data_IF_775414821939
#
_entry.id   IF_775414821939
#
_cell.length_a   1.000
_cell.length_b   1.000
_cell.length_c   1.000
_cell.angle_alpha   90.00
_cell.angle_beta   90.00
_cell.angle_gamma   90.00
#
_symmetry.space_group_name_H-M   'P 1'
#
loop_
_entity.id
_entity.type
_entity.pdbx_description
1 polymer ?
#
# COMPACT_ATOMS: atom_id res chain seq x y z
N UNK A 1 -9.27 0.39 -3.49
CA UNK A 1 -8.30 0.11 -1.87
C UNK A 1 -8.27 0.64 -1.04
N UNK A 2 -8.02 1.89 -1.14
CA UNK A 2 -7.29 2.46 0.33
C UNK A 2 -8.84 2.78 1.48
N UNK A 3 -10.23 3.21 0.57
CA UNK A 3 -11.47 2.90 1.30
C UNK A 3 -12.21 1.96 1.97
N UNK A 4 -11.80 0.43 1.34
CA UNK A 4 -12.21 -0.66 1.61
C UNK A 4 -12.29 -0.82 2.98
N UNK A 5 -11.40 -0.63 4.18
CA UNK A 5 -11.30 -0.82 5.70
C UNK A 5 -12.75 -0.23 6.38
N UNK A 6 -12.95 0.93 5.57
CA UNK A 6 -14.13 1.56 6.13
C UNK A 6 -15.54 1.23 5.34
N UNK A 7 -15.61 -0.04 4.25
CA UNK A 7 -16.67 -0.60 3.69
C UNK A 7 -16.41 -1.80 5.28
N UNK A 8 -15.53 -2.67 5.47
CA UNK A 8 -15.34 -3.39 5.90
C UNK A 8 -15.67 -2.92 7.59
N UNK A 9 -15.43 -1.83 8.60
CA UNK A 9 -16.11 -1.34 9.64
C UNK A 9 -17.22 -0.75 9.43
N UNK A 10 -17.67 -0.53 8.26
CA UNK A 10 -19.57 -0.06 8.34
C UNK A 10 -19.50 1.55 8.40
N UNK A 11 -18.37 1.95 8.75
CA UNK A 11 -18.03 3.45 7.95
C UNK A 11 -18.55 4.29 6.66
N UNK A 12 -18.62 3.45 6.19
CA UNK A 12 -18.70 3.77 4.21
C UNK A 12 -19.63 2.49 3.79
N UNK A 13 -20.43 3.03 2.99
CA UNK A 13 -21.23 1.94 2.25
C UNK A 13 -20.44 1.66 0.97
N UNK A 14 -20.95 0.48 0.01
CA UNK A 14 -20.14 0.36 -0.93
C UNK A 14 -20.80 1.45 -2.30
N UNK A 15 -21.58 2.42 -2.32
CA UNK A 15 -22.30 3.23 -3.33
C UNK A 15 -20.87 4.34 -2.69
N UNK A 16 -20.36 4.57 -1.91
CA UNK A 16 -19.75 5.75 -1.42
C UNK A 16 -18.27 5.77 -1.78
N UNK A 17 -17.86 4.52 -2.49
CA UNK A 17 -16.31 4.00 -2.66
C UNK A 17 -16.05 4.54 -4.13
N UNK A 18 -17.20 5.15 -5.13
CA UNK A 18 -16.76 5.21 -6.39
C UNK A 18 -16.00 6.90 -6.08
N UNK A 19 -15.28 7.08 -7.33
CA UNK A 19 -14.76 8.39 -6.83
C UNK A 19 -15.41 9.07 -8.27
N UNK A 20 -16.02 8.48 -9.50
CA UNK A 20 -16.48 9.38 -10.36
C UNK A 20 -17.80 8.54 -10.28
N UNK A 21 -18.65 9.45 -11.06
CA UNK A 21 -20.40 8.50 -11.51
C UNK A 21 -19.84 8.44 -13.06
N UNK A 22 -21.29 8.13 -14.15
CA UNK A 22 -21.39 7.79 -14.96
C UNK A 22 -21.46 9.28 -15.87
N UNK A 23 -21.67 10.21 -15.73
CA UNK A 23 -21.80 11.29 -16.22
C UNK A 23 -20.38 11.79 -15.96
N UNK A 24 -19.69 11.58 -15.46
CA UNK A 24 -17.95 11.90 -15.71
C UNK A 24 -17.35 11.37 -16.89
N UNK A 25 -17.36 10.00 -17.45
CA UNK A 25 -17.42 9.28 -18.79
C UNK A 25 -18.19 9.98 -19.62
N UNK A 26 -19.26 9.95 -19.56
CA UNK A 26 -20.05 10.74 -20.74
C UNK A 26 -19.90 12.20 -20.89
N UNK A 27 -19.41 13.17 -20.00
CA UNK A 27 -18.70 14.44 -20.24
C UNK A 27 -17.68 14.68 -20.70
N UNK A 28 -16.61 13.81 -20.38
CA UNK A 28 -15.33 13.27 -20.94
C UNK A 28 -15.17 12.86 -22.43
N UNK A 29 -16.44 11.95 -22.81
CA UNK A 29 -16.10 11.03 -24.16
C UNK A 29 -15.07 10.16 -24.12
N UNK A 30 -15.43 9.24 -22.49
CA UNK A 30 -14.78 7.98 -21.91
C UNK A 30 -15.68 6.87 -22.36
N UNK A 31 -15.16 6.11 -23.54
CA UNK A 31 -15.61 4.98 -23.39
C UNK A 31 -15.76 3.87 -22.39
N UNK A 32 -16.39 3.69 -21.23
CA UNK A 32 -15.50 2.97 -19.79
C UNK A 32 -16.56 1.47 -19.96
N UNK A 33 -15.92 0.27 -20.51
CA UNK A 33 -16.00 -0.61 -20.33
C UNK A 33 -15.86 -1.53 -19.01
N UNK A 34 -16.80 -1.82 -18.40
CA UNK A 34 -16.57 -2.70 -16.94
C UNK A 34 -16.56 -4.04 -17.36
N UNK A 35 -16.34 -4.72 -16.79
CA UNK A 35 -15.96 -6.47 -16.55
C UNK A 35 -15.69 -6.63 -17.98
N UNK A 36 -14.47 -6.14 -18.39
CA UNK A 36 -13.65 -6.35 -19.64
C UNK A 36 -12.29 -6.66 -19.32
N UNK A 37 -11.67 -7.64 -19.38
CA UNK A 37 -10.64 -8.16 -18.71
C UNK A 37 -9.39 -7.84 -19.46
N UNK A 38 -8.12 -7.68 -19.68
CA UNK A 38 -7.58 -7.48 -20.39
C UNK A 38 -6.43 -8.94 -20.62
N UNK A 39 -6.65 -9.59 -21.48
CA UNK A 39 -6.29 -10.84 -21.76
C UNK A 39 -4.72 -11.14 -22.21
N UNK A 40 -4.08 -10.25 -23.66
CA UNK A 40 -3.24 -9.81 -23.97
C UNK A 40 -3.05 -8.34 -24.79
N UNK A 41 -2.08 -8.73 -25.11
CA UNK A 41 -1.44 -7.06 -25.83
C UNK A 41 -0.78 -7.54 -27.19
N UNK A 42 -0.82 -6.60 -28.22
CA UNK A 42 -0.18 -7.42 -30.09
C UNK A 42 0.55 -5.59 -29.69
N UNK A 43 1.36 -5.41 -29.25
CA UNK A 43 2.20 -4.11 -29.52
C UNK A 43 2.29 -3.48 -31.31
N UNK A 44 2.72 -4.66 -31.79
CA UNK A 44 3.13 -4.65 -33.53
C UNK A 44 1.70 -4.06 -34.34
N UNK A 45 0.60 -5.01 -33.73
CA UNK A 45 -0.71 -4.51 -34.33
C UNK A 45 -1.48 -3.79 -33.79
N UNK A 46 -0.94 -3.15 -32.85
CA UNK A 46 -1.22 -1.94 -31.64
C UNK A 46 -2.87 -2.23 -31.65
N UNK A 47 -2.85 -3.86 -30.92
CA UNK A 47 -4.13 -4.16 -30.23
C UNK A 47 -3.92 -4.52 -28.81
N UNK A 48 -5.17 -4.30 -28.35
CA UNK A 48 -5.42 -4.95 -26.68
C UNK A 48 -6.66 -6.56 -26.98
N UNK A 49 -6.15 -7.36 -26.18
CA UNK A 49 -7.24 -8.47 -26.45
C UNK A 49 -7.95 -8.60 -25.02
N UNK A 50 -9.34 -8.91 -25.36
CA UNK A 50 -9.93 -8.81 -23.95
C UNK A 50 -10.43 -10.28 -23.97
N UNK A 51 -10.70 -10.55 -22.42
CA UNK A 51 -11.53 -11.71 -22.18
C UNK A 51 -12.45 -12.34 -22.84
N UNK A 52 -13.77 -11.62 -23.30
CA UNK A 52 -14.61 -12.21 -24.26
C UNK A 52 -14.32 -12.14 -25.74
N UNK A 53 -13.18 -12.81 -26.17
CA UNK A 53 -11.92 -12.65 -27.34
C UNK A 53 -12.27 -11.41 -28.33
N UNK A 54 -12.89 -10.12 -27.77
CA UNK A 54 -12.68 -8.83 -29.08
C UNK A 54 -11.57 -8.32 -28.50
N UNK A 55 -11.35 -7.54 -29.49
CA UNK A 55 -10.26 -6.41 -29.69
C UNK A 55 -10.24 -5.29 -29.72
N UNK A 56 -9.44 -4.82 -29.55
CA UNK A 56 -9.42 -3.03 -29.27
C UNK A 56 -8.70 -2.24 -30.20
N UNK A 57 -8.20 -1.97 -31.00
CA UNK A 57 -7.33 -1.45 -31.82
C UNK A 57 -6.61 0.19 -30.57
N UNK A 58 -5.43 0.45 -30.94
CA UNK A 58 -5.25 1.73 -29.76
C UNK A 58 -3.57 2.51 -30.65
N UNK A 59 -4.29 3.55 -30.50
CA UNK A 59 -2.84 4.44 -30.98
C UNK A 59 -1.30 4.15 -29.99
N UNK A 60 -2.31 4.76 -28.72
CA UNK A 60 -1.41 4.54 -27.36
C UNK A 60 -2.10 4.20 -26.38
N UNK A 61 -1.37 3.28 -25.51
CA UNK A 61 -2.12 2.37 -24.45
C UNK A 61 -1.44 2.74 -23.07
N UNK A 62 -2.10 3.16 -22.20
CA UNK A 62 -1.71 2.87 -20.47
C UNK A 62 -2.49 1.08 -19.70
N UNK A 63 -1.29 0.78 -19.38
CA UNK A 63 -1.56 -0.18 -18.62
C UNK A 63 -1.56 0.28 -16.95
N UNK A 64 -2.73 0.29 -16.23
CA UNK A 64 -3.09 0.86 -15.27
C UNK A 64 -4.10 -0.35 -14.68
N UNK A 65 -3.39 -1.80 -14.59
CA UNK A 65 -4.03 -2.96 -14.33
C UNK A 65 -3.90 -3.64 -12.82
N UNK A 66 -3.35 -2.38 -11.93
CA UNK A 66 -3.03 -2.71 -10.40
C UNK A 66 -1.76 -3.95 -9.84
N UNK A 67 -3.05 -4.26 -9.01
CA UNK A 67 -2.06 -5.85 -8.20
C UNK A 67 -3.25 -6.84 -7.47
N UNK A 68 -3.10 -7.82 -7.53
CA UNK A 68 -3.89 -9.06 -6.95
C UNK A 68 -3.36 -9.09 -5.69
N UNK A 69 -4.10 -9.67 -4.94
CA UNK A 69 -3.21 -10.40 -3.14
C UNK A 69 -2.66 -11.34 -3.48
N UNK A 70 -1.74 -11.61 -3.06
CA UNK A 70 -0.72 -12.84 -2.89
C UNK A 70 -1.90 -14.13 -2.13
N UNK A 71 -1.87 -14.90 -2.49
CA UNK A 71 -2.72 -16.31 -1.61
C UNK A 71 -1.00 -17.31 -1.97
N UNK A 72 -0.70 -17.61 -0.46
CA UNK A 72 0.79 -18.28 -0.40
C UNK A 72 0.11 -19.94 -1.10
N UNK A 73 1.05 -20.22 -1.23
CA UNK A 73 0.56 -21.99 -2.16
C UNK A 73 1.19 -22.59 -0.57
N UNK A 74 0.09 -22.90 0.61
CA UNK A 74 0.03 -23.52 1.80
C UNK A 74 -0.59 -24.67 1.32
N UNK A 75 0.08 -25.82 2.25
CA UNK A 75 -0.61 -27.29 1.94
C UNK A 75 -1.85 -27.11 2.44
N UNK A 76 -3.13 -27.44 1.53
CA UNK A 76 -4.67 -27.21 2.15
C UNK A 76 -5.29 -26.24 2.38
N UNK A 77 -4.76 -25.18 1.14
CA UNK A 77 -5.14 -23.44 1.24
C UNK A 77 -6.60 -23.58 1.05
N UNK A 78 -6.46 -24.53 -0.26
CA UNK A 78 -7.31 -25.17 -1.69
C UNK A 78 -8.74 -25.38 -0.94
N UNK A 79 -9.02 -26.27 0.00
CA UNK A 79 -9.51 -27.20 0.76
C UNK A 79 -10.69 -25.73 1.97
N UNK A 80 -9.81 -24.55 2.26
CA UNK A 80 -10.49 -24.28 3.52
C UNK A 80 -11.15 -22.90 3.05
N UNK A 81 -11.92 -22.24 2.96
CA UNK A 81 -12.62 -20.92 2.87
C UNK A 81 -11.87 -19.92 3.62
N UNK A 82 -11.16 -19.00 2.58
CA UNK A 82 -10.56 -17.73 3.10
C UNK A 82 -10.63 -16.42 2.39
N UNK A 83 -10.64 -15.62 2.96
CA UNK A 83 -10.73 -13.81 2.58
C UNK A 83 -9.39 -13.49 2.16
N UNK A 84 -9.64 -12.35 1.45
CA UNK A 84 -8.29 -11.30 0.56
C UNK A 84 -9.38 -9.84 0.90
N UNK A 85 -8.74 -8.77 0.71
CA UNK A 85 -8.94 -7.47 0.91
C UNK A 85 -8.57 -6.72 -0.49
N UNK A 86 -8.69 -6.86 -1.45
CA UNK A 86 -8.70 -6.01 -2.50
C UNK A 86 -9.92 -5.50 -3.27
N UNK A 87 -10.72 -5.49 -3.31
CA UNK A 87 -11.70 -5.51 -4.21
C UNK A 87 -13.28 -4.92 -3.41
N UNK A 88 -14.20 -4.37 -3.83
CA UNK A 88 -14.90 -3.84 -3.30
C UNK A 88 -16.05 -4.95 -2.52
N UNK A 89 -16.30 -6.25 -3.72
CA UNK A 89 -16.85 -7.43 -3.21
C UNK A 89 -15.83 -7.86 -2.50
N UNK A 90 -14.59 -8.07 -2.18
CA UNK A 90 -13.84 -8.88 -1.10
C UNK A 90 -14.19 -8.19 -0.07
N UNK A 91 -14.11 -6.55 0.36
CA UNK A 91 -14.73 -6.21 1.71
C UNK A 91 -15.95 -6.34 1.82
N UNK A 92 -17.03 -6.44 1.09
CA UNK A 92 -18.25 -6.65 1.30
C UNK A 92 -19.07 -8.32 1.79
N UNK A 93 -17.84 -9.11 1.15
CA UNK A 93 -17.84 -10.79 1.54
C UNK A 93 -16.98 -10.72 3.36
N UNK A 94 -15.98 -9.97 3.31
CA UNK A 94 -15.66 -10.12 4.75
C UNK A 94 -16.26 -9.59 5.48
N UNK A 95 -16.85 -8.36 5.22
CA UNK A 95 -17.91 -7.66 6.33
C UNK A 95 -19.11 -8.66 6.82
N UNK A 96 -19.25 -9.49 5.80
CA UNK A 96 -20.70 -10.73 6.17
C UNK A 96 -19.80 -11.74 7.22
N UNK A 97 -18.54 -12.20 6.61
CA UNK A 97 -18.31 -12.95 7.31
C UNK A 97 -17.97 -12.53 8.87
N UNK A 98 -17.70 -11.64 9.01
CA UNK A 98 -17.17 -10.78 10.33
C UNK A 98 -18.38 -10.79 11.26
N UNK A 99 -20.00 -10.95 11.35
CA UNK A 99 -21.03 -10.69 11.73
C UNK A 99 -21.15 -11.88 12.74
N UNK A 100 -20.29 -13.51 12.22
CA UNK A 100 -20.48 -13.90 13.00
C UNK A 100 -19.52 -15.23 13.03
N UNK A 101 -18.17 -14.54 12.98
CA UNK A 101 -16.44 -15.12 13.31
C UNK A 101 -16.45 -14.62 14.86
N UNK A 102 -15.90 -16.11 15.62
CA UNK A 102 -15.25 -15.68 16.89
C UNK A 102 -14.16 -15.85 17.25
N UNK A 103 -13.56 -16.59 15.96
CA UNK A 103 -11.69 -16.97 16.37
C UNK A 103 -11.58 -16.77 14.93
N UNK A 104 -11.23 -15.82 14.10
CA UNK A 104 -10.57 -15.50 13.20
C UNK A 104 -9.08 -15.17 13.12
N UNK A 105 -8.38 -15.10 11.88
CA UNK A 105 -6.76 -15.22 12.11
C UNK A 105 -6.81 -14.28 11.09
N UNK A 106 -5.49 -13.63 11.08
CA UNK A 106 -5.17 -13.11 10.10
C UNK A 106 -3.43 -13.26 9.62
N UNK A 107 -3.75 -13.47 8.36
CA UNK A 107 -2.33 -14.18 7.70
C UNK A 107 -1.93 -12.88 7.35
N UNK A 108 -0.02 -12.27 7.93
CA UNK A 108 -0.15 -10.67 7.35
C UNK A 108 -0.04 -9.85 8.47
N UNK A 109 0.83 -8.96 8.57
CA UNK A 109 0.90 -8.00 9.21
C UNK A 109 0.96 -6.81 8.76
N UNK A 110 0.58 -6.29 7.50
CA UNK A 110 1.08 -5.01 7.12
C UNK A 110 -0.34 -4.09 7.25
N UNK A 111 -0.30 -3.18 6.73
CA UNK A 111 -1.66 -2.43 7.03
C UNK A 111 -2.94 -2.71 6.45
N UNK A 112 -3.04 -3.81 5.56
CA UNK A 112 -4.53 -4.25 5.18
C UNK A 112 -4.71 -5.00 6.24
N UNK A 113 -4.18 -6.30 6.21
CA UNK A 113 -3.70 -7.00 7.93
C UNK A 113 -4.07 -6.19 8.98
N UNK A 114 -3.53 -5.47 9.21
CA UNK A 114 -4.07 -4.74 10.85
C UNK A 114 -5.37 -3.93 10.72
N UNK A 115 -5.42 -3.37 9.68
CA UNK A 115 -7.23 -2.72 9.55
C UNK A 115 -7.55 -3.78 9.75
N UNK A 116 -7.81 -4.79 8.97
CA UNK A 116 -8.95 -5.43 9.41
C UNK A 116 -9.18 -6.76 10.43
N UNK A 117 -7.89 -6.51 11.10
CA UNK A 117 -7.69 -6.83 12.63
C UNK A 117 -8.46 -6.18 13.72
N UNK A 118 -8.21 -4.93 13.00
CA UNK A 118 -8.86 -4.22 13.95
C UNK A 118 -10.21 -4.35 14.39
N UNK A 119 -10.86 -4.17 12.80
CA UNK A 119 -12.35 -4.83 12.74
C UNK A 119 -12.58 -5.68 13.25
N UNK A 120 -12.05 -6.67 13.12
CA UNK A 120 -12.64 -7.91 13.85
C UNK A 120 -12.64 -7.90 15.66
N UNK A 121 -11.26 -7.44 16.07
CA UNK A 121 -11.12 -7.08 17.53
C UNK A 121 -12.86 -6.43 17.87
N UNK A 122 -12.80 -5.39 17.23
CA UNK A 122 -13.73 -4.24 17.37
C UNK A 122 -15.81 -5.16 17.37
N UNK A 123 -15.21 -5.78 16.60
CA UNK A 123 -16.86 -7.04 16.57
C UNK A 123 -17.06 -7.74 17.34
N UNK A 124 -15.55 -7.70 17.91
CA UNK A 124 -15.42 -9.04 19.07
C UNK A 124 -15.42 -10.53 19.03
N UNK A 125 -14.30 -10.74 17.70
CA UNK A 125 -13.72 -11.85 17.79
C UNK A 125 -13.09 -11.65 18.40
N UNK A 126 -12.05 -13.19 18.59
CA UNK A 126 -11.09 -13.27 19.13
C UNK A 126 -10.01 -13.58 18.19
N UNK A 127 -8.98 -12.88 17.98
CA UNK A 127 -8.07 -12.19 16.67
C UNK A 127 -6.85 -13.31 17.02
N UNK A 128 -6.25 -13.78 16.01
CA UNK A 128 -4.87 -13.90 16.21
C UNK A 128 -4.29 -13.72 14.91
N UNK A 129 -3.12 -12.73 14.95
CA UNK A 129 -2.43 -11.97 13.70
C UNK A 129 -0.85 -12.68 13.72
N UNK A 130 -0.78 -13.61 12.60
CA UNK A 130 0.71 -14.55 12.13
C UNK A 130 0.85 -13.74 11.20
N UNK A 131 2.37 -13.53 11.33
CA UNK A 131 3.57 -12.73 10.77
C UNK A 131 4.51 -13.33 10.90
N UNK A 132 5.28 -13.56 9.69
CA UNK A 132 6.62 -14.13 8.93
C UNK A 132 7.74 -13.33 9.90
N UNK A 133 7.65 -12.15 9.43
CA UNK A 133 8.33 -10.72 10.28
C UNK A 133 8.77 -11.05 11.36
N UNK A 134 9.97 -11.05 12.55
CA UNK A 134 9.95 -10.91 13.81
C UNK A 134 9.18 -9.40 14.49
N UNK A 135 8.88 -8.72 13.59
CA UNK A 135 8.25 -7.40 14.01
C UNK A 135 6.72 -6.82 12.68
N UNK A 136 5.57 -6.57 13.47
CA UNK A 136 4.44 -5.82 12.84
C UNK A 136 4.65 -4.94 11.54
N UNK A 137 4.06 -4.72 11.06
CA UNK A 137 3.94 -3.57 10.01
C UNK A 137 5.16 -3.42 9.48
N UNK A 138 6.62 -3.98 9.23
CA UNK A 138 7.76 -4.24 8.48
C UNK A 138 7.60 -3.34 7.22
N UNK A 139 8.67 -2.76 7.20
CA UNK A 139 8.94 -1.80 5.70
C UNK A 139 7.62 -0.63 6.37
N UNK A 140 6.92 -0.53 7.37
CA UNK A 140 5.89 1.16 6.85
C UNK A 140 6.63 1.60 8.42
N UNK A 141 7.45 0.89 9.32
CA UNK A 141 7.58 1.60 10.73
C UNK A 141 8.76 0.90 11.11
N UNK A 142 9.59 1.70 11.89
CA UNK A 142 10.34 1.26 12.59
C UNK A 142 9.74 0.66 13.85
N UNK A 143 11.06 -0.07 14.79
CA UNK A 143 10.65 -0.79 15.40
C UNK A 143 10.12 -0.38 16.72
N UNK A 144 10.59 1.13 17.41
CA UNK A 144 9.42 1.21 18.15
C UNK A 144 8.31 1.69 17.64
N UNK A 145 7.76 2.59 16.84
CA UNK A 145 6.97 3.01 16.08
C UNK A 145 5.86 1.47 16.06
N UNK A 146 6.34 0.13 15.45
CA UNK A 146 5.56 -0.86 15.41
C UNK A 146 5.68 -1.86 16.87
N UNK A 147 6.19 -1.80 17.75
CA UNK A 147 6.44 -2.11 19.40
C UNK A 147 4.83 -1.24 19.60
N UNK A 148 4.08 -0.03 19.41
CA UNK A 148 3.79 0.81 19.72
C UNK A 148 2.60 -0.13 19.55
N UNK A 149 2.06 -0.09 18.65
CA UNK A 149 1.01 -0.89 17.61
C UNK A 149 0.95 -2.11 18.25
N UNK A 150 1.95 -2.70 18.06
CA UNK A 150 1.80 -3.92 18.70
C UNK A 150 0.97 -4.19 19.91
N UNK A 151 1.93 -3.20 20.71
CA UNK A 151 1.16 -2.89 22.43
C UNK A 151 -0.15 -2.79 22.18
N UNK A 152 -0.96 -1.72 21.43
CA UNK A 152 -2.40 -1.39 21.05
C UNK A 152 -2.81 -3.07 20.81
N UNK A 153 -2.48 -3.82 19.98
CA UNK A 153 -3.11 -4.83 19.86
C UNK A 153 -3.63 -5.99 20.87
N UNK A 154 -2.40 -5.75 21.03
CA UNK A 154 -2.73 -6.67 22.75
C UNK A 154 -3.18 -6.64 23.90
N UNK A 155 -3.15 -4.92 24.15
CA UNK A 155 -3.68 -4.40 25.06
C UNK A 155 -5.10 -4.61 24.83
N UNK A 156 -6.01 -4.73 23.50
CA UNK A 156 -7.00 -4.90 23.06
C UNK A 156 -7.09 -6.47 22.38
N UNK A 157 -6.91 -7.29 23.33
CA UNK A 157 -7.50 -8.74 23.29
C UNK A 157 -6.85 -9.52 22.16
N UNK A 158 -5.73 -9.11 21.27
CA UNK A 158 -5.69 -9.78 19.86
C UNK A 158 -4.11 -10.40 20.49
N UNK A 159 -4.45 -11.63 19.86
CA UNK A 159 -2.94 -12.52 19.77
C UNK A 159 -1.88 -12.59 18.72
N UNK A 160 -0.62 -12.53 18.61
CA UNK A 160 0.19 -11.84 17.71
C UNK A 160 1.17 -13.05 17.84
N UNK A 161 1.48 -13.76 17.13
CA UNK A 161 2.82 -14.48 16.68
C UNK A 161 3.55 -13.98 15.28
N UNK A 162 4.54 -13.30 15.56
CA UNK A 162 5.94 -12.89 14.76
C UNK A 162 6.84 -13.95 14.84
N UNK A 163 7.04 -13.96 13.70
CA UNK A 163 8.50 -14.83 13.64
C UNK A 163 7.99 -15.91 13.20
N UNK A 164 6.58 -16.45 12.87
CA UNK A 164 6.00 -18.14 12.18
C UNK A 164 5.43 -17.93 11.03
N UNK A 165 5.30 -18.55 10.71
CA UNK A 165 4.60 -18.96 9.03
C UNK A 165 3.63 -20.26 9.47
N UNK A 166 2.83 -20.04 8.98
CA UNK A 166 1.61 -20.69 8.68
C UNK A 166 2.11 -22.27 8.09
N UNK A 167 2.18 -23.31 7.69
CA UNK A 167 2.71 -24.74 7.11
C UNK A 167 2.06 -25.67 6.53
N UNK A 168 0.24 -25.42 7.46
CA UNK A 168 -0.42 -26.34 6.94
C UNK A 168 -1.77 -25.68 7.23
N UNK A 169 -2.91 -26.15 6.26
CA UNK A 169 -3.76 -25.84 6.77
C UNK A 169 -4.82 -27.02 6.56
N UNK A 170 -5.84 -26.96 7.53
CA UNK A 170 -6.87 -28.45 8.02
C UNK A 170 -8.77 -28.38 7.61
N UNK A 171 -9.20 -28.18 6.97
CA UNK A 171 -10.67 -28.44 7.42
C UNK A 171 -11.21 -28.68 8.57
N UNK A 172 -11.53 -28.00 9.60
CA UNK A 172 -12.44 -27.92 10.66
C UNK A 172 -13.74 -28.13 10.77
N UNK A 173 -14.12 -28.20 11.95
CA UNK A 173 -15.49 -28.33 12.22
C UNK A 173 -16.56 -27.09 11.81
N UNK A 174 -15.91 -26.06 12.21
CA UNK A 174 -16.16 -24.58 12.32
C UNK A 174 -15.13 -23.59 11.48
N UNK A 175 -14.55 -24.39 10.91
CA UNK A 175 -13.74 -23.76 9.34
C UNK A 175 -12.86 -23.95 9.50
N UNK A 176 -11.44 -23.69 9.80
CA UNK A 176 -10.04 -24.38 9.58
C UNK A 176 -9.63 -24.05 11.03
N UNK A 177 -8.07 -25.42 10.49
CA UNK A 177 -7.08 -24.98 11.43
C UNK A 177 -5.84 -24.85 10.99
N UNK A 178 -4.91 -24.30 11.20
CA UNK A 178 -3.89 -23.62 10.60
C UNK A 178 -2.66 -24.49 11.37
N UNK A 179 -1.29 -24.92 11.00
CA UNK A 179 -0.79 -25.39 11.57
C UNK A 179 0.49 -24.40 11.75
N UNK A 180 1.23 -23.94 12.65
CA UNK A 180 2.63 -23.08 12.47
C UNK A 180 4.08 -24.35 12.56
N UNK A 181 4.61 -23.16 12.19
CA UNK A 181 6.41 -23.96 11.96
C UNK A 181 6.71 -24.47 12.92
N UNK A 182 6.05 -23.72 14.31
CA UNK A 182 6.82 -24.62 15.54
C UNK A 182 6.05 -25.35 16.15
N UNK A 183 5.05 -26.27 15.64
CA UNK A 183 4.00 -27.38 15.90
C UNK A 183 3.15 -26.62 16.72
N UNK A 184 2.42 -25.81 16.82
CA UNK A 184 1.18 -24.92 17.53
C UNK A 184 0.32 -24.59 16.34
N UNK A 185 -0.97 -24.84 16.97
CA UNK A 185 -1.80 -24.95 15.97
C UNK A 185 -3.01 -24.10 16.23
N UNK A 186 -3.63 -23.14 15.52
CA UNK A 186 -4.97 -22.25 15.65
C UNK A 186 -6.11 -22.78 14.99
N UNK A 187 -7.31 -23.02 15.44
CA UNK A 187 -8.76 -23.11 15.14
C UNK A 187 -9.20 -21.26 14.58
N UNK A 188 -9.55 -21.48 13.64
CA UNK A 188 -10.24 -20.01 12.64
C UNK A 188 -11.95 -20.60 12.73
N UNK A 189 -12.62 -19.74 11.84
CA UNK A 189 -14.27 -19.72 11.75
C UNK A 189 -14.10 -18.78 10.49
N UNK A 190 -12.91 -17.63 10.44
CA UNK A 190 -12.62 -16.71 9.42
C UNK A 190 -11.27 -16.33 9.07
N UNK A 191 -10.88 -16.92 7.60
CA UNK A 191 -9.13 -17.03 7.51
C UNK A 191 -8.92 -15.43 6.73
N UNK A 192 -7.93 -14.76 6.93
CA UNK A 192 -8.07 -13.45 6.17
C UNK A 192 -6.74 -13.54 5.91
N UNK A 193 -6.22 -13.60 4.41
CA UNK A 193 -4.67 -13.61 3.74
C UNK A 193 -4.80 -12.14 3.51
N UNK A 194 -3.66 -11.27 4.39
CA UNK A 194 -3.51 -10.44 3.66
C UNK A 194 -2.07 -9.93 3.31
N UNK A 195 -1.02 -11.26 2.90
CA UNK A 195 0.80 -11.12 2.90
C UNK A 195 1.18 -10.34 2.05
N UNK A 196 0.59 -9.34 0.96
CA UNK A 196 0.77 -8.60 -0.07
C UNK A 196 0.11 -8.74 -1.00
N UNK A 197 0.39 -7.93 -2.04
CA UNK A 197 0.13 -8.07 -3.41
C UNK A 197 0.97 -7.79 -4.89
N UNK A 198 0.72 -8.59 -5.53
CA UNK A 198 1.78 -8.79 -6.88
C UNK A 198 0.77 -8.14 -8.14
N UNK A 199 1.40 -7.73 -9.04
CA UNK A 199 1.16 -7.52 -10.39
C UNK A 199 0.76 -9.06 -10.95
N UNK A 200 -0.58 -8.96 -11.71
CA UNK A 200 -0.51 -10.20 -13.10
C UNK A 200 -0.22 -9.55 -14.47
N UNK A 201 1.12 -10.25 -14.58
CA UNK A 201 1.93 -9.83 -15.97
C UNK A 201 1.38 -10.90 -16.91
N UNK A 202 1.16 -12.12 -16.81
CA UNK A 202 1.49 -13.04 -17.69
C UNK A 202 0.24 -12.86 -18.88
N UNK A 203 -0.53 -11.66 -19.08
CA UNK A 203 -1.11 -11.01 -20.22
C UNK A 203 -0.14 -10.27 -21.38
N UNK A 204 0.99 -10.02 -20.85
CA UNK A 204 2.37 -9.25 -21.37
C UNK A 204 3.00 -10.73 -21.99
N UNK A 205 2.82 -11.91 -22.18
CA UNK A 205 3.77 -12.38 -22.81
C UNK A 205 3.79 -13.11 -24.08
N UNK A 206 4.76 -12.61 -24.72
CA UNK A 206 5.10 -12.36 -26.05
C UNK A 206 5.20 -11.18 -26.82
N UNK A 207 4.74 -9.75 -26.01
CA UNK A 207 4.81 -8.74 -26.09
C UNK A 207 5.87 -7.77 -26.44
N UNK A 208 6.93 -8.35 -25.64
CA UNK A 208 8.44 -7.70 -26.05
C UNK A 208 8.47 -6.14 -25.07
N UNK A 209 6.78 -6.31 -24.02
CA UNK A 209 7.29 -5.59 -22.22
C UNK A 209 8.34 -5.80 -21.24
N UNK A 210 9.52 -5.11 -21.33
CA UNK A 210 10.04 -5.46 -19.99
C UNK A 210 9.62 -5.39 -18.84
N UNK A 211 9.56 -6.67 -18.00
CA UNK A 211 9.12 -7.33 -17.15
C UNK A 211 9.84 -7.58 -15.45
N UNK A 212 10.11 -7.40 -14.73
CA UNK A 212 10.72 -8.10 -13.41
C UNK A 212 9.26 -8.72 -12.53
N UNK A 213 9.51 -7.61 -11.22
CA UNK A 213 8.31 -7.73 -10.27
C UNK A 213 7.25 -6.91 -10.65
N UNK A 214 7.46 -5.74 -11.58
CA UNK A 214 6.33 -5.16 -12.29
C UNK A 214 6.63 -4.94 -13.55
N UNK A 215 6.06 -3.83 -14.42
CA UNK A 215 6.42 -2.96 -15.55
C UNK A 215 7.33 -2.60 -15.54
N UNK A 216 8.60 -2.74 -15.98
CA UNK A 216 9.57 -1.72 -15.74
C UNK A 216 9.11 -0.21 -16.78
N UNK A 217 9.56 0.95 -15.99
CA UNK A 217 9.27 2.03 -16.76
C UNK A 217 10.46 2.84 -16.98
N UNK A 218 10.32 3.68 -17.75
CA UNK A 218 11.22 5.25 -17.78
C UNK A 218 11.00 6.16 -16.29
N UNK A 219 11.36 7.35 -16.03
CA UNK A 219 10.69 8.62 -16.11
C UNK A 219 9.72 9.49 -16.50
N UNK A 220 9.19 9.41 -17.86
CA UNK A 220 7.84 9.35 -18.17
C UNK A 220 7.00 8.53 -18.53
N UNK A 221 6.79 7.09 -17.22
CA UNK A 221 6.28 6.04 -17.29
C UNK A 221 5.90 5.34 -18.57
N UNK A 222 6.86 5.31 -19.54
CA UNK A 222 7.39 4.63 -20.85
C UNK A 222 7.94 3.13 -20.62
N UNK A 223 6.57 2.15 -21.01
CA UNK A 223 7.55 0.87 -21.02
C UNK A 223 8.73 0.89 -22.27
N UNK A 224 9.36 -0.69 -22.32
CA UNK A 224 10.27 -0.92 -23.17
C UNK A 224 10.01 -1.21 -24.96
N UNK A 225 8.41 -1.37 -24.64
CA UNK A 225 7.61 -0.73 -25.55
C UNK A 225 7.46 0.48 -26.71
N UNK A 226 7.51 0.72 -27.80
CA UNK A 226 7.24 2.22 -28.13
C UNK A 226 5.22 2.05 -28.11
N UNK A 227 4.87 3.33 -27.65
CA UNK A 227 2.99 3.47 -27.92
C UNK A 227 2.64 2.95 -26.63
N UNK A 228 3.51 2.54 -25.71
CA UNK A 228 2.87 1.83 -24.49
C UNK A 228 3.19 2.54 -23.19
N UNK A 229 2.74 2.78 -22.11
CA UNK A 229 2.97 3.22 -20.61
C UNK A 229 2.59 2.34 -19.87
N UNK A 230 3.11 2.52 -18.48
CA UNK A 230 2.30 1.82 -17.37
C UNK A 230 2.51 2.72 -15.91
N UNK A 231 1.21 2.89 -15.23
CA UNK A 231 1.28 3.30 -14.27
C UNK A 231 0.41 2.72 -12.76
N UNK A 232 0.84 3.21 -11.86
CA UNK A 232 0.32 3.10 -10.70
C UNK A 232 0.91 0.90 -10.25
N UNK A 233 0.03 0.32 -9.36
CA UNK A 233 0.49 -0.99 -8.92
C UNK A 233 0.93 -1.99 -9.68
N UNK A 234 0.91 -1.45 -10.93
CA UNK A 234 1.82 -2.85 -12.60
C UNK A 234 2.73 -2.08 -12.47
N UNK A 235 3.20 -0.91 -12.28
CA UNK A 235 4.59 -0.09 -12.49
C UNK A 235 5.93 -0.59 -11.54
N UNK A 236 6.65 -0.62 -11.95
CA UNK A 236 7.97 -0.72 -11.38
C UNK A 236 8.72 0.42 -11.64
N UNK A 237 8.99 1.59 -11.00
CA UNK A 237 9.29 3.16 -11.40
C UNK A 237 10.30 3.33 -10.48
N UNK A 238 11.00 4.17 -10.67
CA UNK A 238 12.35 4.89 -10.14
C UNK A 238 12.06 4.95 -8.62
N UNK A 239 12.87 4.24 -7.58
CA UNK A 239 12.74 4.60 -6.38
C UNK A 239 13.70 6.12 -6.03
N UNK A 240 12.74 7.27 -4.87
CA UNK A 240 13.62 8.29 -4.91
C UNK A 240 14.99 7.94 -3.96
N UNK A 241 14.95 7.14 -3.24
CA UNK A 241 16.15 6.95 -2.39
C UNK A 241 17.21 5.75 -3.40
N UNK A 242 17.00 4.96 -3.57
CA UNK A 242 17.53 3.85 -4.36
C UNK A 242 17.88 4.38 -5.75
N UNK A 243 17.61 5.09 -6.63
CA UNK A 243 17.62 5.53 -7.82
C UNK A 243 17.54 4.13 -8.78
N UNK A 244 16.89 2.98 -8.82
CA UNK A 244 16.80 1.65 -8.73
C UNK A 244 15.54 1.90 -9.27
N UNK A 245 14.96 0.72 -9.81
CA UNK A 245 13.31 0.67 -10.28
C UNK A 245 12.73 -0.37 -8.90
N UNK A 246 11.56 0.23 -8.07
CA UNK A 246 11.10 -0.64 -7.02
C UNK A 246 9.44 -0.33 -7.79
N UNK A 247 8.95 -1.31 -6.52
CA UNK A 247 7.45 -0.83 -6.05
C UNK A 247 7.16 -0.28 -5.24
N UNK A 248 6.38 0.74 -5.54
CA UNK A 248 5.69 1.56 -4.68
C UNK A 248 4.37 1.54 -4.99
N UNK A 249 3.50 0.65 -4.35
CA UNK A 249 1.93 0.21 -4.51
C UNK A 249 1.38 1.50 -3.48
N UNK A 250 1.25 2.73 -3.77
CA UNK A 250 0.40 3.43 -2.73
C UNK A 250 0.02 4.50 -3.69
N UNK A 251 -1.35 5.15 -3.53
CA UNK A 251 -2.29 5.77 -4.22
C UNK A 251 -1.56 7.29 -4.42
N UNK A 252 -0.82 7.87 -3.21
CA UNK A 252 -0.07 9.10 -4.09
C UNK A 252 1.05 9.22 -5.51
N UNK A 253 1.63 8.50 -5.48
CA UNK A 253 2.72 7.54 -6.74
C UNK A 253 1.75 6.69 -7.84
N UNK A 254 0.81 6.55 -7.64
CA UNK A 254 -0.36 6.04 -8.80
C UNK A 254 -0.74 7.03 -9.35
N UNK A 255 -1.22 8.27 -8.21
CA UNK A 255 -1.65 9.54 -8.97
C UNK A 255 -0.92 9.87 -10.08
N UNK A 256 0.37 10.15 -9.23
CA UNK A 256 1.49 10.97 -10.35
C UNK A 256 1.99 10.19 -11.19
N UNK A 257 1.72 9.04 -11.00
CA UNK A 257 2.59 8.32 -12.25
C UNK A 257 1.76 8.06 -13.67
N UNK A 258 0.51 8.23 -13.00
CA UNK A 258 -0.69 7.74 -14.11
C UNK A 258 -1.01 9.98 -14.70
N UNK A 259 -0.73 10.93 -13.81
CA UNK A 259 -0.49 11.84 -14.66
C UNK A 259 0.68 12.11 -15.51
N UNK A 260 1.50 11.90 -14.88
CA UNK A 260 3.32 11.81 -16.33
C UNK A 260 2.57 11.13 -16.94
N UNK A 261 2.08 9.57 -17.39
CA UNK A 261 1.17 8.70 -18.16
C UNK A 261 0.94 9.99 -19.18
N UNK A 262 -0.12 10.30 -18.50
CA UNK A 262 -1.59 10.59 -19.58
C UNK A 262 -0.75 12.26 -20.13
N UNK A 263 0.17 13.24 -19.72
CA UNK A 263 0.93 14.11 -20.45
C UNK A 263 1.98 13.94 -21.39
N UNK A 264 2.35 12.61 -21.32
CA UNK A 264 3.24 12.22 -22.02
C UNK A 264 2.78 11.23 -23.60
N UNK A 265 1.64 10.62 -23.22
CA UNK A 265 0.86 10.05 -24.03
C UNK A 265 0.17 11.32 -24.73
N UNK A 266 -0.31 12.27 -24.34
CA UNK A 266 -0.71 13.44 -25.04
C UNK A 266 0.51 14.52 -25.84
N UNK A 267 2.05 14.43 -25.33
CA UNK A 267 2.95 15.05 -26.00
C UNK A 267 3.08 16.39 -25.30
N UNK A 268 2.35 16.31 -24.16
CA UNK A 268 2.38 17.31 -23.72
C UNK A 268 3.83 18.16 -23.52
N UNK A 269 4.02 19.14 -23.40
CA UNK A 269 6.08 19.73 -23.45
C UNK A 269 6.04 20.16 -21.78
N UNK A 270 5.03 20.57 -20.98
CA UNK A 270 4.98 20.78 -19.77
C UNK A 270 5.31 19.43 -18.71
N UNK A 271 5.49 17.96 -19.40
CA UNK A 271 5.53 16.83 -19.15
C UNK A 271 6.89 17.02 -17.72
N UNK A 272 6.93 16.69 -16.80
CA UNK A 272 8.31 16.29 -15.69
C UNK A 272 8.76 14.90 -15.39
N UNK A 273 10.03 14.56 -15.55
CA UNK A 273 10.19 13.25 -15.12
C UNK A 273 9.92 13.28 -13.86
N UNK A 274 9.35 11.88 -13.16
CA UNK A 274 8.78 11.53 -12.37
C UNK A 274 10.10 11.44 -11.26
N UNK A 275 10.02 11.66 -10.25
CA UNK A 275 10.71 12.17 -8.89
C UNK A 275 11.43 10.81 -8.51
N UNK A 276 10.76 9.48 -8.39
CA UNK A 276 10.71 8.70 -7.94
C UNK A 276 10.00 8.34 -7.08
N UNK A 277 9.69 7.40 -6.43
CA UNK A 277 8.28 7.16 -5.25
C UNK A 277 9.17 7.27 -4.34
N UNK A 278 8.64 8.34 -2.76
CA UNK A 278 8.39 7.90 -1.71
C UNK A 278 7.74 7.19 -0.59
N UNK A 279 8.16 6.79 -0.19
CA UNK A 279 7.21 5.78 0.85
C UNK A 279 6.98 6.62 1.79
N UNK A 280 4.94 6.76 1.89
CA UNK A 280 3.97 7.16 2.71
C UNK A 280 3.06 6.59 2.95
N UNK A 281 2.79 6.25 4.75
CA UNK A 281 1.44 5.77 5.18
C UNK A 281 1.02 6.32 6.20
N UNK A 282 -0.50 6.17 6.53
CA UNK A 282 -0.91 6.58 7.80
C UNK A 282 -1.66 5.88 7.99
N UNK A 283 -1.63 5.41 9.20
CA UNK A 283 -2.69 4.17 9.78
C UNK A 283 -3.17 4.74 11.33
N UNK A 284 -4.19 4.21 11.37
CA UNK A 284 -5.23 4.24 12.65
C UNK A 284 -5.58 3.03 13.39
N UNK A 285 -5.79 3.28 14.64
CA UNK A 285 -5.79 2.07 15.28
C UNK A 285 -6.34 2.50 16.33
N UNK A 286 -7.17 1.78 17.26
CA UNK A 286 -7.56 2.10 18.31
C UNK A 286 -7.87 3.40 19.17
N UNK A 287 -8.14 4.22 18.37
CA UNK A 287 -8.10 5.61 18.82
C UNK A 287 -6.76 6.57 18.19
N UNK A 288 -5.87 5.71 18.13
CA UNK A 288 -4.85 6.42 18.12
C UNK A 288 -4.24 6.23 16.33
N UNK A 289 -2.86 7.01 16.34
CA UNK A 289 -2.45 7.38 14.41
C UNK A 289 -1.29 7.23 14.70
N UNK A 290 -0.72 6.30 13.76
CA UNK A 290 1.25 6.28 12.87
C UNK A 290 0.96 7.03 11.92
N UNK A 291 2.17 7.81 11.65
CA UNK A 291 2.71 8.14 10.22
C UNK A 291 4.23 8.07 9.78
N UNK A 292 4.08 7.23 9.01
CA UNK A 292 5.47 7.12 8.06
C UNK A 292 5.82 7.54 6.83
N UNK A 293 6.62 8.47 6.61
CA UNK A 293 6.96 9.26 5.59
C UNK A 293 8.82 9.14 5.26
N UNK A 294 9.27 8.51 3.86
CA UNK A 294 10.42 8.23 3.86
C UNK A 294 11.20 7.13 4.25
N UNK A 295 12.14 7.07 4.59
CA UNK A 295 13.49 6.12 4.72
C UNK A 295 13.85 6.01 6.11
N UNK A 296 13.49 4.95 7.09
CA UNK A 296 14.05 4.64 8.38
C UNK A 296 15.65 4.57 8.72
N UNK A 297 16.03 3.78 7.28
CA UNK A 297 17.80 3.82 7.33
C UNK A 297 18.43 5.23 7.22
N UNK A 298 19.74 5.43 8.56
CA UNK A 298 19.91 6.57 8.51
C UNK A 298 21.06 6.61 7.39
N UNK A 299 20.93 7.60 6.53
CA UNK A 299 22.12 7.27 5.37
C UNK A 299 23.52 7.92 5.58
N UNK A 300 24.52 7.28 5.63
CA UNK A 300 26.02 7.81 5.40
C UNK A 300 26.53 9.25 5.71
N UNK A 301 26.88 9.22 7.08
CA UNK A 301 27.00 10.60 7.38
C UNK A 301 25.94 11.96 8.06
N UNK A 302 24.56 10.72 7.76
CA UNK A 302 23.22 11.39 8.60
C UNK A 302 23.33 11.27 9.74
N UNK A 303 21.93 11.42 10.26
CA UNK A 303 21.42 11.25 11.90
C UNK A 303 20.06 11.20 11.60
N UNK A 304 19.43 10.90 12.99
CA UNK A 304 17.95 10.24 13.46
C UNK A 304 18.21 11.08 14.59
N UNK A 305 17.00 12.08 14.87
CA UNK A 305 16.67 12.65 16.00
C UNK A 305 15.29 11.95 16.89
N UNK A 306 15.23 11.46 17.98
CA UNK A 306 14.26 10.75 18.38
C UNK A 306 13.33 11.76 19.62
N UNK A 307 12.23 11.40 19.71
CA UNK A 307 11.63 12.10 21.08
C UNK A 307 10.81 10.93 21.33
N UNK A 308 10.47 10.59 22.99
CA UNK A 308 9.38 9.63 23.13
C UNK A 308 9.41 9.73 24.44
N UNK A 309 7.86 9.74 24.84
CA UNK A 309 7.07 10.36 25.85
C UNK A 309 6.59 8.94 26.17
N UNK A 310 6.83 8.41 26.89
CA UNK A 310 5.88 7.14 27.67
C UNK A 310 4.61 7.30 28.43
N UNK A 311 4.54 8.67 28.79
CA UNK A 311 3.56 9.17 29.30
C UNK A 311 2.21 9.61 28.76
N UNK A 312 2.63 10.24 27.60
CA UNK A 312 1.56 10.65 26.81
C UNK A 312 1.43 9.20 25.40
N UNK A 313 2.18 8.44 25.22
CA UNK A 313 2.40 7.85 24.73
C UNK A 313 2.99 8.20 22.99
N UNK A 314 3.56 9.15 22.81
CA UNK A 314 4.41 10.04 21.72
C UNK A 314 5.38 9.18 21.31
N UNK A 315 5.39 9.71 20.27
CA UNK A 315 7.02 9.21 19.08
C UNK A 315 7.14 9.73 18.06
N UNK A 316 8.11 10.39 18.35
CA UNK A 316 8.39 10.96 16.65
C UNK A 316 10.26 10.28 16.39
N UNK A 317 10.43 9.87 15.53
CA UNK A 317 11.74 10.28 14.64
C UNK A 317 12.24 11.05 13.43
N UNK A 318 13.01 11.41 13.73
CA UNK A 318 13.41 11.94 12.11
C UNK A 318 14.46 11.53 11.78
N UNK A 319 14.90 11.75 10.18
CA UNK A 319 16.35 11.04 9.70
C UNK A 319 16.47 11.76 8.63
N UNK A 320 17.54 12.72 9.23
CA UNK A 320 18.26 13.35 8.09
C UNK A 320 19.65 13.16 7.40
N UNK A 321 19.97 13.42 6.51
CA UNK A 321 20.96 13.39 5.94
C UNK A 321 22.31 14.23 6.10
N UNK A 322 23.68 14.06 5.68
CA UNK A 322 24.80 15.22 6.39
C UNK A 322 24.65 16.29 5.85
N UNK A 323 23.77 16.40 4.39
CA UNK A 323 23.21 18.33 3.98
C UNK A 323 21.95 18.52 5.15
N UNK A 324 21.90 17.82 6.17
CA UNK A 324 20.81 18.39 7.28
C UNK A 324 19.17 18.11 5.86
N UNK A 325 18.87 17.36 5.00
CA UNK A 325 17.88 17.24 4.51
C UNK A 325 16.88 16.18 5.08
N UNK A 326 15.98 16.49 5.28
CA UNK A 326 14.52 15.21 5.58
C UNK A 326 15.07 13.89 4.85
N UNK A 327 15.20 12.72 5.02
CA UNK A 327 14.84 11.32 4.48
C UNK A 327 14.05 10.38 5.17
N UNK A 328 13.49 10.93 6.27
CA UNK A 328 12.60 9.92 7.12
C UNK A 328 12.16 10.68 8.05
N UNK A 329 10.61 10.22 8.21
CA UNK A 329 9.86 10.95 9.49
C UNK A 329 8.73 10.13 9.57
N UNK A 330 9.12 9.42 11.29
CA UNK A 330 8.08 8.61 11.85
C UNK A 330 7.56 8.91 12.75
N UNK A 331 6.08 8.51 13.03
CA UNK A 331 5.52 9.19 14.30
C UNK A 331 4.60 8.66 15.19
N UNK A 332 4.37 8.17 16.45
CA UNK A 332 3.17 7.82 16.60
C UNK A 332 2.38 8.49 17.88
N UNK A 333 1.01 8.93 17.38
CA UNK A 333 -0.25 10.05 18.35
C UNK A 333 0.92 11.38 18.11
N UNK A 334 1.73 11.57 16.86
CA UNK A 334 2.07 12.49 17.09
C UNK A 334 2.05 13.67 15.11
N UNK A 335 1.34 14.68 15.38
CA UNK A 335 0.67 15.64 14.23
C UNK A 335 1.39 15.54 13.50
N UNK A 336 2.07 15.29 12.23
CA UNK A 336 2.61 15.78 10.81
C UNK A 336 1.91 16.07 9.78
N UNK A 337 1.70 16.46 8.74
CA UNK A 337 1.34 16.36 7.48
C UNK A 337 2.07 15.89 6.86
N UNK A 338 1.74 14.83 6.33
CA UNK A 338 2.85 13.36 5.64
C UNK A 338 2.88 13.72 4.21
N UNK A 339 2.00 14.65 3.63
CA UNK A 339 2.29 15.26 2.28
C UNK A 339 3.22 16.14 2.24
N UNK A 340 3.10 17.19 3.09
CA UNK A 340 4.35 17.95 3.48
C UNK A 340 5.68 17.95 3.46
N UNK A 341 5.44 16.38 4.47
CA UNK A 341 6.91 15.66 4.82
C UNK A 341 7.41 15.22 3.64
N UNK A 342 6.59 14.28 2.85
CA UNK A 342 6.76 14.17 1.20
C UNK A 342 7.38 15.02 0.16
N UNK A 343 6.87 16.00 0.37
CA UNK A 343 7.42 17.67 -0.69
C UNK A 343 8.17 17.59 -0.11
N UNK A 344 9.18 17.68 1.17
CA UNK A 344 10.03 18.38 1.48
C UNK A 344 11.36 17.31 1.68
N UNK A 345 10.95 16.32 1.42
CA UNK A 345 12.03 15.24 1.18
C UNK A 345 11.79 15.30 -0.57
N UNK A 346 11.19 15.13 -1.27
CA UNK A 346 11.24 15.25 -2.53
C UNK A 346 11.67 16.28 -2.72
N UNK A 347 11.61 17.69 -2.71
CA UNK A 347 12.48 18.68 -2.97
C UNK A 347 14.13 18.87 -1.85
N UNK A 348 14.41 18.10 -1.42
CA UNK A 348 15.75 17.97 -0.75
C UNK A 348 15.87 19.79 0.03
N UNK A 349 14.66 19.71 0.76
CA UNK A 349 14.60 20.88 1.39
C UNK A 349 15.90 20.89 2.75
N UNK A 350 16.69 22.00 2.90
CA UNK A 350 17.70 22.07 4.06
C UNK A 350 17.30 22.51 5.04
N UNK A 351 16.73 21.58 5.97
CA UNK A 351 16.34 22.18 7.28
C UNK A 351 17.51 22.23 8.49
N UNK A 352 18.67 22.65 8.11
CA UNK A 352 19.68 22.75 8.98
C UNK A 352 19.50 23.95 10.18
N UNK A 353 19.09 25.12 9.26
CA UNK A 353 19.16 26.53 9.99
C UNK A 353 17.53 26.31 10.94
N UNK A 354 17.05 25.54 10.63
CA UNK A 354 15.52 25.55 10.80
C UNK A 354 15.16 23.61 11.73
N UNK A 355 16.45 23.11 11.96
CA UNK A 355 16.06 22.01 12.53
C UNK A 355 15.68 21.52 14.03
N UNK A 356 15.79 22.17 15.11
CA UNK A 356 15.52 22.18 16.22
C UNK A 356 13.97 22.69 16.36
N UNK A 357 13.56 23.50 15.82
CA UNK A 357 12.30 23.86 15.47
C UNK A 357 11.50 23.14 15.19
N UNK A 358 11.90 22.60 13.34
CA UNK A 358 11.30 21.77 13.27
C UNK A 358 10.85 20.23 13.65
N UNK A 359 11.67 20.03 14.43
CA UNK A 359 11.95 18.72 15.25
C UNK A 359 10.57 19.05 16.70
N UNK A 360 11.02 19.78 17.04
CA UNK A 360 9.81 20.63 18.33
C UNK A 360 8.38 20.63 17.56
N UNK A 361 8.14 21.22 16.38
CA UNK A 361 6.93 21.27 15.85
C UNK A 361 6.89 21.14 14.30
N UNK A 362 6.73 19.77 13.99
CA UNK A 362 6.92 19.32 12.82
C UNK A 362 5.51 19.86 11.71
N UNK A 363 4.78 20.12 12.48
CA UNK A 363 3.63 20.39 11.40
C UNK A 363 3.41 22.14 11.25
N UNK A 364 3.80 22.37 12.16
CA UNK A 364 3.57 24.14 11.76
C UNK A 364 4.82 24.71 10.90
N UNK A 365 6.08 24.18 11.47
CA UNK A 365 7.24 24.45 10.54
C UNK A 365 7.63 23.62 9.63
N UNK A 366 7.00 22.88 8.93
CA UNK A 366 6.41 22.30 7.74
C UNK A 366 5.87 22.95 6.68
N UNK A 367 4.60 23.02 7.51
CA UNK A 367 3.43 23.76 6.43
C UNK A 367 3.68 25.20 6.12
N UNK A 368 4.81 25.97 7.03
CA UNK A 368 5.29 27.24 7.01
C UNK A 368 6.45 27.48 5.78
N UNK A 369 7.69 26.23 5.93
CA UNK A 369 8.44 26.28 4.64
C UNK A 369 7.76 25.67 3.19
N UNK A 370 6.83 25.41 3.40
CA UNK A 370 5.50 25.09 2.37
C UNK A 370 5.13 26.18 1.89
N UNK A 371 4.68 27.36 2.46
CA UNK A 371 4.45 28.42 1.79
C UNK A 371 5.20 29.25 1.46
N UNK A 372 6.54 29.10 2.21
CA UNK A 372 7.66 29.63 1.27
C UNK A 372 8.18 29.31 -0.09
N UNK A 373 7.99 28.67 -0.67
CA UNK A 373 8.14 27.41 -1.47
C UNK A 373 7.42 27.37 -2.71
N UNK A 374 5.90 28.13 -2.02
CA UNK A 374 4.52 28.48 -3.12
C UNK A 374 5.00 30.02 -3.64
N UNK A 375 5.72 30.89 -3.03
CA UNK A 375 5.90 32.27 -3.41
C UNK A 375 7.04 32.27 -4.49
#
# INVERSE_FOLDING_TARGET
PTVLPYVVSGRSTPERVYLRDDAFFTTNKVDYRSGCALTGIDPVAHQARLADGSTIGYRKLLLATGASPVVPPIPGIDRVEYHVLRTLDDATRLRAAMAGSKNAVVLGAGLVGMHAAENLVKAGASVTIVEMSKQLTSGYFDEVAAGMIEQAFLGNGAKIRTGHRVVGLEPGPEGATLQLDNGDTIPADLLLVAVGVRPELGYLDGSGVATERGILVDDSMRTSVEDVWAAGDCAQARGFFTGTPVMNAILPDATVQGRIAGMAMAGDPGVKPYPGGVPLNTYHFFGRHAISVGSAAVPEGGRAQVRFDAASGRYLRAVFDRDERLTGIFGVNEFFDAGVMAQLILRRTDLGPLRERFFAQPLATGRELMSQLWR
#
